data_IF_185164738355
#
_entry.id   IF_185164738355
#
_cell.length_a   1.000
_cell.length_b   1.000
_cell.length_c   1.000
_cell.angle_alpha   90.00
_cell.angle_beta   90.00
_cell.angle_gamma   90.00
#
_symmetry.space_group_name_H-M   'P 1'
#
loop_
_entity.id
_entity.type
_entity.pdbx_description
1 polymer ?
#
# COMPACT_ATOMS: atom_id res chain seq x y z
N UNK A 1 5.14 19.81 -5.89
CA UNK A 1 5.25 18.49 -6.57
C UNK A 1 4.05 17.89 -7.31
N UNK A 2 5.00 17.33 -8.61
CA UNK A 2 3.56 16.92 -9.56
C UNK A 2 2.83 16.22 -9.01
N UNK A 3 1.73 15.91 -9.13
CA UNK A 3 0.32 14.98 -9.16
C UNK A 3 0.67 14.47 -10.11
N UNK A 4 1.30 13.10 -9.71
CA UNK A 4 1.46 11.64 -10.31
C UNK A 4 0.30 11.34 -10.24
N UNK A 5 -0.43 11.30 -10.91
CA UNK A 5 -1.85 10.63 -10.83
C UNK A 5 -1.77 8.97 -10.73
N UNK A 6 -2.70 8.69 -9.17
CA UNK A 6 -2.55 7.54 -8.81
C UNK A 6 -3.49 6.15 -9.62
N UNK A 7 -2.57 5.49 -10.18
CA UNK A 7 -3.55 4.46 -10.90
C UNK A 7 -4.86 3.76 -10.28
N UNK A 8 -5.35 3.76 -10.53
CA UNK A 8 -6.83 3.03 -10.10
C UNK A 8 -6.97 1.74 -9.47
N UNK A 9 -5.47 0.58 -9.60
CA UNK A 9 -5.68 -0.73 -9.17
C UNK A 9 -4.85 0.25 -7.57
N UNK A 10 -3.70 0.65 -7.93
CA UNK A 10 -2.75 1.18 -6.10
C UNK A 10 -4.03 2.20 -5.47
N UNK A 11 -5.22 2.85 -6.16
CA UNK A 11 -5.90 3.53 -5.23
C UNK A 11 -6.67 2.74 -4.20
N UNK A 12 -7.56 1.61 -5.00
CA UNK A 12 -7.97 0.05 -4.08
C UNK A 12 -7.12 -0.07 -3.01
N UNK A 13 -6.08 -0.79 -3.26
CA UNK A 13 -5.35 -1.13 -2.53
C UNK A 13 -4.71 -0.22 -1.34
N UNK A 14 -4.43 0.89 -1.58
CA UNK A 14 -3.94 1.42 -0.56
C UNK A 14 -5.11 2.39 0.45
N UNK A 15 -6.00 2.62 -0.39
CA UNK A 15 -7.69 2.47 0.67
C UNK A 15 -7.78 1.55 1.84
N UNK A 16 -7.95 0.17 1.21
CA UNK A 16 -8.17 -0.92 2.43
C UNK A 16 -6.60 -0.98 3.10
N UNK A 17 -5.67 -0.35 3.26
CA UNK A 17 -4.32 -0.67 3.74
C UNK A 17 -4.62 0.70 4.69
N UNK A 18 -5.10 1.86 4.20
CA UNK A 18 -5.89 2.80 5.03
C UNK A 18 -6.32 2.33 6.42
N UNK A 19 -7.32 1.64 5.82
CA UNK A 19 -8.56 1.28 6.77
C UNK A 19 -8.11 0.21 7.68
N UNK A 20 -6.81 -0.69 7.12
CA UNK A 20 -6.38 -1.77 8.44
C UNK A 20 -5.41 -1.37 9.06
N UNK A 21 -4.76 0.17 9.03
CA UNK A 21 -3.53 0.77 9.35
C UNK A 21 -4.20 1.77 10.96
N UNK A 22 -3.06 1.84 11.75
CA UNK A 22 -3.19 3.02 12.25
C UNK A 22 -2.18 4.17 12.15
N UNK A 23 -3.19 5.45 11.77
CA UNK A 23 -2.27 6.80 11.45
C UNK A 23 -1.52 6.85 10.11
N UNK A 24 -2.62 5.72 9.49
CA UNK A 24 -1.56 5.25 7.89
C UNK A 24 0.01 4.60 8.17
N UNK A 25 0.14 4.06 9.14
CA UNK A 25 1.38 2.60 9.71
C UNK A 25 0.30 1.36 9.58
N UNK A 26 0.98 0.79 8.96
CA UNK A 26 0.32 -0.75 8.70
C UNK A 26 1.61 -1.92 8.51
N UNK A 27 0.94 -2.99 9.44
CA UNK A 27 1.92 -3.94 9.32
C UNK A 27 2.27 -4.46 8.15
N UNK A 28 3.80 -4.85 8.00
CA UNK A 28 4.23 -5.71 7.18
C UNK A 28 3.07 -6.57 6.83
N UNK A 29 3.13 -7.54 7.83
CA UNK A 29 2.70 -8.51 7.19
C UNK A 29 0.85 -8.70 7.08
N UNK A 30 0.30 -7.64 7.79
CA UNK A 30 -0.92 -7.23 7.48
C UNK A 30 -0.98 -7.04 5.93
N UNK A 31 0.00 -6.05 5.53
CA UNK A 31 -0.20 -5.38 3.95
C UNK A 31 0.13 -6.54 3.06
N UNK A 32 0.81 -7.61 3.59
CA UNK A 32 0.68 -8.95 2.36
C UNK A 32 -0.13 -10.09 2.90
N UNK A 33 -0.86 -9.90 3.71
CA UNK A 33 -2.28 -10.54 3.80
C UNK A 33 -3.32 -10.19 3.19
N UNK A 34 -3.40 -8.61 3.32
CA UNK A 34 -4.91 -7.51 2.59
C UNK A 34 -4.14 -8.09 0.57
N UNK A 35 -3.02 -8.38 0.84
CA UNK A 35 -2.63 -8.42 -1.34
C UNK A 35 -3.26 -9.91 -1.59
N UNK A 36 -2.35 -10.87 -0.76
CA UNK A 36 -2.63 -12.29 -1.10
C UNK A 36 -4.19 -12.70 -0.80
N UNK A 37 -4.84 -12.33 0.42
CA UNK A 37 -6.51 -13.56 0.68
C UNK A 37 -7.57 -12.32 0.23
N UNK A 38 -7.27 -10.78 0.40
CA UNK A 38 -8.09 -9.55 -0.01
C UNK A 38 -8.26 -9.70 -1.53
N UNK A 39 -6.74 -9.42 -2.42
CA UNK A 39 -6.74 -9.21 -3.48
C UNK A 39 -6.37 -10.49 -4.45
N UNK A 40 -6.74 -11.78 -3.79
CA UNK A 40 -6.03 -12.81 -4.50
C UNK A 40 -4.84 -12.68 -5.06
N UNK A 41 -3.96 -11.93 -4.92
CA UNK A 41 -2.61 -12.18 -5.29
C UNK A 41 -1.35 -13.06 -4.74
N UNK A 42 -1.20 -13.64 -5.90
CA UNK A 42 0.21 -15.13 -5.66
C UNK A 42 1.26 -14.17 -5.23
N UNK A 43 1.95 -14.94 -4.38
CA UNK A 43 3.86 -14.40 -4.00
C UNK A 43 4.03 -13.36 -4.72
N UNK A 44 4.47 -13.89 -5.67
CA UNK A 44 5.42 -13.29 -6.27
C UNK A 44 5.12 -11.26 -6.75
N UNK A 45 3.71 -11.70 -7.25
CA UNK A 45 2.55 -10.13 -7.53
C UNK A 45 2.77 -9.14 -6.47
N UNK A 46 2.41 -9.73 -5.05
CA UNK A 46 2.54 -9.70 -3.72
C UNK A 46 3.76 -8.94 -3.75
N UNK A 47 5.11 -9.25 -4.06
CA UNK A 47 6.49 -8.57 -3.74
C UNK A 47 6.57 -7.71 -4.96
N UNK A 48 6.00 -8.16 -6.06
CA UNK A 48 6.38 -6.84 -7.10
C UNK A 48 5.26 -5.47 -6.70
N UNK A 49 3.87 -5.78 -6.29
CA UNK A 49 3.15 -5.06 -6.13
C UNK A 49 3.51 -3.88 -4.66
N UNK A 50 4.28 -4.59 -3.45
CA UNK A 50 4.59 -3.60 -2.54
C UNK A 50 6.11 -3.06 -2.71
N UNK A 51 7.09 -3.85 -3.99
CA UNK A 51 7.93 -2.81 -4.70
C UNK A 51 7.76 -1.79 -5.47
N UNK A 52 7.02 -2.10 -6.08
CA UNK A 52 6.19 -1.15 -7.41
C UNK A 52 5.53 0.38 -6.61
N UNK A 53 4.92 0.27 -5.56
CA UNK A 53 3.93 1.33 -4.73
C UNK A 53 4.96 2.13 -3.99
N UNK A 54 6.48 1.40 -3.43
CA UNK A 54 7.59 1.64 -2.70
C UNK A 54 8.42 2.56 -3.77
N UNK A 55 8.43 2.16 -4.82
CA UNK A 55 9.38 2.67 -6.24
C UNK A 55 8.43 4.20 -6.30
N UNK A 56 6.96 3.91 -6.58
CA UNK A 56 6.14 5.22 -6.92
C UNK A 56 6.08 6.39 -5.29
N UNK A 57 6.70 5.55 -4.54
CA UNK A 57 6.26 6.80 -2.87
C UNK A 57 5.10 6.56 -2.60
N UNK A 58 4.29 5.48 -3.16
CA UNK A 58 3.01 5.40 -1.88
C UNK A 58 3.21 5.35 -0.51
N UNK A 59 4.28 4.09 -0.58
CA UNK A 59 4.46 4.09 1.00
C UNK A 59 6.00 3.88 1.19
N UNK A 60 6.38 3.46 2.33
CA UNK A 60 7.36 3.89 2.62
C UNK A 60 7.54 2.82 3.62
N UNK A 61 9.21 2.22 3.88
CA UNK A 61 9.52 1.22 4.73
C UNK A 61 10.06 1.88 5.59
N UNK A 62 9.17 2.31 7.09
CA UNK A 62 9.90 2.43 8.56
C UNK A 62 10.42 1.34 9.16
N UNK A 63 10.11 0.29 9.02
CA UNK A 63 11.19 -0.74 9.82
C UNK A 63 10.51 -1.98 9.45
N UNK A 64 11.22 -2.87 9.44
CA UNK A 64 10.59 -4.62 8.84
C UNK A 64 9.70 -4.88 9.41
N UNK A 65 9.29 -4.45 10.41
CA UNK A 65 7.60 -4.34 10.39
C UNK A 65 6.55 -3.68 9.96
N UNK A 66 6.99 -2.40 9.40
CA UNK A 66 5.54 -0.88 9.53
C UNK A 66 5.90 -0.71 8.25
N UNK A 67 4.77 -0.55 7.15
CA UNK A 67 4.91 0.38 6.07
C UNK A 67 4.36 1.59 6.43
N UNK A 68 4.93 3.19 6.08
CA UNK A 68 4.11 4.20 6.29
C UNK A 68 3.22 4.62 4.98
N UNK A 69 2.14 4.61 4.75
CA UNK A 69 1.26 5.24 3.86
C UNK A 69 1.72 6.66 2.90
N UNK A 70 1.89 7.07 2.64
CA UNK A 70 2.75 8.00 2.08
C UNK A 70 1.78 9.39 1.23
N UNK A 71 0.18 8.73 0.68
CA UNK A 71 -0.50 9.19 0.28
C UNK A 71 -1.80 9.48 1.28
N UNK A 72 -2.66 10.77 1.76
CA UNK A 72 -3.84 10.88 2.15
C UNK A 72 -4.68 9.93 1.63
N UNK A 73 -5.95 9.44 2.38
CA UNK A 73 -6.82 9.10 2.67
C UNK A 73 -7.81 9.77 1.58
N UNK A 74 -7.85 10.75 1.62
CA UNK A 74 -8.53 11.59 1.10
C UNK A 74 -8.57 11.51 -0.24
N UNK A 75 -7.24 11.33 -1.17
CA UNK A 75 -6.85 11.48 -2.38
C UNK A 75 -7.39 10.10 -2.66
N UNK A 76 -7.48 8.66 -2.38
CA UNK A 76 -8.12 7.59 -2.48
C UNK A 76 -9.13 7.50 -2.41
N UNK A 77 -10.06 8.87 -2.42
CA UNK A 77 -11.73 8.67 -2.07
C UNK A 77 -11.97 9.38 -3.62
#
# INVERSE_FOLDING_TARGET
>A
MEQREIPLPYKIILKRFWQDSEFGKIGVHVARLILSHIFRMGKENVFFMIREMKEAGFIECASKRFYIIKIDLKDLV
#
